data_IF_173708828929
#
_entry.id   IF_173708828929
#
_cell.length_a   1.000
_cell.length_b   1.000
_cell.length_c   1.000
_cell.angle_alpha   90.00
_cell.angle_beta   90.00
_cell.angle_gamma   90.00
#
_symmetry.space_group_name_H-M   'P 1'
#
loop_
_entity.id
_entity.type
_entity.pdbx_description
1 polymer ?
#
# COMPACT_ATOMS: atom_id res chain seq x y z
N UNK A 1 -4.87 -19.62 9.43
CA UNK A 1 -4.99 -19.35 8.64
C UNK A 1 -6.38 -18.58 7.66
N UNK A 2 -7.34 -19.40 7.44
CA UNK A 2 -8.59 -18.78 6.80
C UNK A 2 -9.35 -17.89 7.86
N UNK A 3 -9.48 -18.13 9.36
CA UNK A 3 -9.75 -17.16 9.86
C UNK A 3 -8.93 -15.89 9.87
N UNK A 4 -7.70 -15.59 9.31
CA UNK A 4 -7.38 -14.14 9.62
C UNK A 4 -7.69 -14.02 8.00
N UNK A 5 -7.78 -14.48 7.04
CA UNK A 5 -8.46 -14.05 6.01
C UNK A 5 -9.91 -13.99 5.94
N UNK A 6 -10.24 -14.06 6.54
CA UNK A 6 -11.58 -14.02 6.78
C UNK A 6 -12.10 -12.39 7.61
N UNK A 7 -11.25 -12.67 8.28
CA UNK A 7 -10.85 -11.25 9.47
C UNK A 7 -10.21 -9.67 8.40
N UNK A 8 -9.45 -10.44 7.47
CA UNK A 8 -9.47 -9.35 6.56
C UNK A 8 -10.24 -8.63 5.83
N UNK A 9 -10.92 -9.79 4.65
CA UNK A 9 -11.81 -9.59 4.15
C UNK A 9 -12.95 -8.73 4.68
N UNK A 10 -13.70 -9.20 5.87
CA UNK A 10 -14.74 -9.28 6.23
C UNK A 10 -14.57 -7.78 7.16
N UNK A 11 -13.94 -7.63 7.82
CA UNK A 11 -13.40 -6.08 8.65
C UNK A 11 -12.54 -5.36 8.33
N UNK A 12 -10.97 -5.78 7.48
CA UNK A 12 -10.31 -4.72 7.15
C UNK A 12 -10.64 -4.27 6.57
N UNK A 13 -11.05 -4.62 4.71
CA UNK A 13 -11.32 -4.56 3.87
C UNK A 13 -12.80 -3.29 3.48
N UNK A 14 -13.54 -3.49 4.39
CA UNK A 14 -14.84 -2.47 4.30
C UNK A 14 -14.49 -1.32 4.75
N UNK A 15 -13.56 -1.46 6.39
CA UNK A 15 -13.26 -0.31 7.21
C UNK A 15 -12.04 0.35 5.88
N UNK A 16 -11.07 -0.26 5.17
CA UNK A 16 -10.32 0.77 4.49
C UNK A 16 -11.55 1.05 3.44
N UNK A 17 -12.03 0.57 2.27
CA UNK A 17 -12.46 0.97 1.23
C UNK A 17 -13.59 1.90 1.56
N UNK A 18 -13.80 2.32 2.92
CA UNK A 18 -14.49 3.16 3.51
C UNK A 18 -13.55 4.55 3.53
N UNK A 19 -12.94 4.47 4.14
CA UNK A 19 -11.68 5.35 4.69
C UNK A 19 -11.32 5.97 2.99
N UNK A 20 -10.84 5.10 1.92
CA UNK A 20 -10.38 5.37 0.76
C UNK A 20 -11.49 6.63 -0.01
N UNK A 21 -12.58 6.26 0.14
CA UNK A 21 -13.90 6.71 -0.36
C UNK A 21 -13.82 8.22 0.24
N UNK A 22 -13.75 8.24 1.23
CA UNK A 22 -13.25 9.85 2.50
C UNK A 22 -12.59 10.67 1.69
N UNK A 23 -11.51 9.95 1.25
CA UNK A 23 -10.17 10.58 0.80
C UNK A 23 -9.94 11.32 -0.90
N UNK A 24 -11.06 10.28 -1.76
CA UNK A 24 -11.44 10.36 -2.67
C UNK A 24 -12.17 11.38 -2.86
N UNK A 25 -12.83 11.78 -1.70
CA UNK A 25 -14.20 12.40 -1.86
C UNK A 25 -13.32 13.90 -1.66
N UNK A 26 -12.67 14.11 -0.44
CA UNK A 26 -11.93 15.11 -0.21
C UNK A 26 -10.65 15.85 -0.97
N UNK A 27 -10.18 14.59 -1.88
CA UNK A 27 -9.39 15.10 -2.78
C UNK A 27 -10.52 15.59 -3.81
N UNK A 28 -11.13 15.44 -4.79
CA UNK A 28 -11.99 15.74 -5.59
C UNK A 28 -12.80 17.33 -5.37
N UNK A 29 -13.02 17.48 -3.63
CA UNK A 29 -13.47 18.53 -3.52
C UNK A 29 -12.16 19.69 -3.30
N UNK A 30 -10.53 19.32 -2.95
CA UNK A 30 -9.62 20.31 -3.18
C UNK A 30 -9.58 20.54 -4.35
N UNK A 31 -9.61 19.18 -5.23
CA UNK A 31 -9.27 19.86 -7.05
C UNK A 31 -10.54 21.01 -7.18
N UNK A 32 -11.53 20.95 -6.93
CA UNK A 32 -12.90 21.93 -7.50
C UNK A 32 -12.28 23.08 -6.42
N UNK A 33 -11.86 23.25 -5.45
CA UNK A 33 -11.45 24.19 -5.14
C UNK A 33 -10.46 25.20 -5.57
N UNK A 34 -9.50 24.54 -6.21
CA UNK A 34 -8.34 24.94 -7.26
C UNK A 34 -9.10 25.35 -8.49
N UNK A 35 -9.86 24.26 -9.10
CA UNK A 35 -10.51 24.67 -10.44
C UNK A 35 -11.34 26.09 -10.36
N UNK A 36 -11.79 26.15 -9.45
CA UNK A 36 -13.04 27.21 -9.28
C UNK A 36 -12.13 28.76 -8.75
N UNK A 37 -10.85 28.80 -8.48
CA UNK A 37 -10.33 29.66 -8.09
C UNK A 37 -10.25 30.04 -6.81
N UNK A 38 -11.40 29.52 -5.67
CA UNK A 38 -11.52 29.82 -4.35
C UNK A 38 -9.66 29.78 -3.79
N UNK A 39 -8.87 29.09 -4.04
CA UNK A 39 -7.46 28.71 -3.38
C UNK A 39 -6.65 28.91 -4.69
N UNK A 40 -5.06 28.34 -4.27
CA UNK A 40 -4.14 28.71 -5.46
C UNK A 40 -3.91 27.24 -5.39
N UNK A 41 -3.18 26.88 -6.21
CA UNK A 41 -2.39 25.60 -6.76
C UNK A 41 -1.24 25.41 -5.35
N UNK A 42 -0.46 26.33 -5.35
CA UNK A 42 0.23 26.71 -4.44
C UNK A 42 -0.29 26.24 -2.97
N UNK A 43 -1.43 27.22 -2.46
CA UNK A 43 -2.25 26.98 -1.12
C UNK A 43 -2.13 25.73 -0.73
N UNK A 44 -2.83 24.50 -1.69
CA UNK A 44 -3.25 23.64 -1.99
C UNK A 44 -1.99 22.67 -1.88
N UNK A 45 -1.28 23.02 -2.49
CA UNK A 45 0.08 21.61 -2.31
C UNK A 45 1.05 22.28 -0.21
N UNK A 46 0.90 23.48 0.02
CA UNK A 46 1.54 23.51 1.27
C UNK A 46 0.15 22.80 2.13
N UNK A 47 -0.73 22.76 2.04
CA UNK A 47 -1.86 21.99 2.16
C UNK A 47 -1.73 20.88 2.60
N UNK A 48 -1.72 19.96 1.44
CA UNK A 48 -0.93 18.52 1.08
C UNK A 48 0.27 18.81 1.89
N UNK A 49 1.17 19.14 1.99
CA UNK A 49 2.26 19.10 2.84
C UNK A 49 2.21 19.16 4.01
N UNK A 50 1.64 20.03 4.61
CA UNK A 50 0.62 20.22 5.83
C UNK A 50 0.29 18.93 6.87
N UNK A 51 -0.34 17.81 5.35
CA UNK A 51 -1.21 16.57 6.54
C UNK A 51 0.01 15.45 6.94
N UNK A 52 -0.49 15.24 8.21
CA UNK A 52 0.76 14.24 8.52
C UNK A 52 0.13 13.04 8.31
N UNK A 53 1.29 12.47 7.66
CA UNK A 53 0.75 10.85 7.45
C UNK A 53 1.65 9.65 7.99
N UNK A 54 1.47 8.41 8.12
CA UNK A 54 2.26 7.47 8.50
C UNK A 54 3.72 7.63 7.47
N UNK A 55 3.55 8.42 6.51
CA UNK A 55 4.91 7.95 5.20
C UNK A 55 5.64 9.30 6.28
N UNK A 56 5.27 10.48 6.05
CA UNK A 56 6.01 11.53 7.62
C UNK A 56 6.53 10.79 8.83
N UNK A 57 5.57 10.33 9.41
CA UNK A 57 6.18 9.75 10.71
C UNK A 57 7.47 8.36 10.70
N UNK A 58 6.78 7.65 9.59
CA UNK A 58 8.04 6.62 8.92
C UNK A 58 9.92 7.52 8.27
N UNK A 59 9.24 8.03 7.93
CA UNK A 59 10.79 9.56 7.63
C UNK A 59 11.35 10.26 9.06
N UNK A 60 10.75 10.02 9.48
CA UNK A 60 11.21 11.06 11.26
C UNK A 60 11.84 9.64 12.17
N UNK A 61 11.28 8.60 12.02
CA UNK A 61 11.51 7.36 12.84
C UNK A 61 12.58 6.63 12.46
N UNK A 62 12.73 6.83 11.18
CA UNK A 62 13.84 6.58 10.41
C UNK A 62 15.19 6.78 10.48
N UNK A 63 15.02 8.15 10.42
CA UNK A 63 16.04 9.42 10.76
C UNK A 63 16.53 8.87 12.17
N UNK A 64 15.67 8.97 13.26
CA UNK A 64 16.17 8.09 14.45
C UNK A 64 16.61 7.63 14.57
N UNK A 65 16.39 6.26 14.23
CA UNK A 65 16.83 4.96 13.90
C UNK A 65 18.06 4.87 13.58
N UNK A 66 18.19 5.34 12.54
CA UNK A 66 19.62 5.86 11.95
C UNK A 66 21.00 6.65 12.48
N UNK A 67 20.32 7.19 13.80
CA UNK A 67 21.12 8.13 14.60
C UNK A 67 21.38 7.72 15.80
N UNK A 68 20.73 6.27 16.19
CA UNK A 68 20.71 5.69 17.30
C UNK A 68 20.10 6.34 18.35
N UNK A 69 18.66 6.80 18.22
CA UNK A 69 17.61 7.86 19.03
C UNK A 69 16.68 7.02 19.00
N UNK A 70 16.40 6.10 17.98
CA UNK A 70 15.41 5.29 18.00
C UNK A 70 15.86 3.45 18.47
N UNK A 71 15.38 2.96 19.68
CA UNK A 71 15.73 1.40 19.21
C UNK A 71 15.21 0.59 18.42
N UNK A 72 16.15 -0.30 17.82
CA UNK A 72 15.59 -1.08 16.51
C UNK A 72 14.25 -2.02 17.31
N UNK A 73 14.08 -2.02 18.11
CA UNK A 73 12.90 -2.85 18.38
C UNK A 73 11.54 -2.30 18.65
N UNK A 74 11.89 -0.80 19.02
CA UNK A 74 10.68 0.36 19.02
C UNK A 74 10.30 0.56 17.47
N UNK A 75 10.94 0.78 16.64
CA UNK A 75 11.32 0.31 15.16
C UNK A 75 10.50 -0.53 14.66
N UNK A 76 11.09 -1.52 14.73
CA UNK A 76 10.43 -2.84 14.41
C UNK A 76 9.04 -3.08 14.81
N UNK A 77 8.72 -2.92 15.90
CA UNK A 77 7.16 -3.14 16.46
C UNK A 77 6.27 -1.65 15.66
N UNK A 78 6.55 -0.79 15.38
CA UNK A 78 5.44 -0.22 14.81
C UNK A 78 5.99 -0.19 13.35
N UNK A 79 7.25 -0.56 12.39
CA UNK A 79 7.01 -0.53 11.04
C UNK A 79 7.69 -1.75 10.44
N UNK A 80 8.04 -2.90 11.69
CA UNK A 80 8.56 -3.87 10.97
C UNK A 80 7.90 -5.09 10.37
N UNK A 81 6.64 -4.72 10.18
CA UNK A 81 5.55 -5.59 9.01
C UNK A 81 5.69 -5.20 7.64
N UNK A 82 6.18 -3.72 7.28
CA UNK A 82 6.13 -3.36 6.16
C UNK A 82 7.74 -4.38 5.12
N UNK A 83 6.99 -4.38 4.23
CA UNK A 83 7.95 -4.92 3.40
C UNK A 83 8.07 -3.82 2.00
N UNK A 84 9.08 -3.59 1.42
CA UNK A 84 9.33 -3.42 -0.21
C UNK A 84 8.63 -3.92 -1.13
N UNK A 85 8.09 -4.79 -1.44
CA UNK A 85 7.05 -5.37 -2.21
C UNK A 85 5.55 -5.38 -1.12
N UNK A 86 4.75 -4.54 -1.25
CA UNK A 86 3.60 -4.36 -0.04
C UNK A 86 3.11 -5.56 -0.23
N UNK A 87 2.48 -6.44 -0.70
CA UNK A 87 1.98 -8.04 -0.75
C UNK A 87 2.87 -9.22 -1.43
N UNK A 88 3.97 -8.96 -2.07
CA UNK A 88 5.01 -10.08 -2.30
C UNK A 88 5.13 -10.67 -1.68
N UNK A 89 4.65 -12.37 -1.47
CA UNK A 89 5.59 -12.99 -0.25
C UNK A 89 6.79 -13.35 -0.50
N UNK A 90 7.51 -13.00 -1.42
CA UNK A 90 8.77 -13.47 -1.78
C UNK A 90 9.70 -12.25 -1.16
N UNK A 91 9.23 -11.08 -0.40
CA UNK A 91 9.93 -9.96 -0.19
C UNK A 91 10.29 -10.37 1.51
N UNK A 92 10.70 -9.86 2.12
CA UNK A 92 10.98 -9.81 3.30
C UNK A 92 10.51 -8.96 4.10
N UNK A 93 10.00 -9.23 5.47
CA UNK A 93 9.58 -8.25 6.14
C UNK A 93 11.13 -7.23 6.56
N UNK A 94 10.73 -5.98 7.06
CA UNK A 94 11.90 -5.15 7.56
C UNK A 94 11.89 -5.71 8.75
N UNK A 95 11.34 -6.43 9.87
CA UNK A 95 11.89 -7.17 11.00
C UNK A 95 12.41 -8.50 10.77
N UNK A 96 12.92 -9.34 9.70
CA UNK A 96 13.23 -10.11 8.67
C UNK A 96 14.89 -9.72 8.21
N UNK A 97 14.88 -7.90 7.67
CA UNK A 97 15.98 -7.95 7.26
C UNK A 97 16.93 -7.68 8.27
N UNK A 98 18.14 -7.97 8.43
CA UNK A 98 19.35 -7.58 9.19
C UNK A 98 20.03 -6.48 9.20
N UNK A 99 19.30 -6.02 8.09
CA UNK A 99 19.97 -4.38 7.89
C UNK A 99 18.69 -3.78 7.08
N UNK A 100 18.13 -2.80 8.08
CA UNK A 100 17.84 -1.58 7.93
C UNK A 100 18.59 -0.80 6.93
N UNK A 101 19.14 -1.05 6.42
CA UNK A 101 20.67 -0.42 5.90
C UNK A 101 20.55 0.85 6.18
N UNK A 102 21.16 1.54 6.88
CA UNK A 102 22.16 2.67 6.93
C UNK A 102 22.86 2.80 5.74
N UNK A 103 22.18 2.66 4.56
CA UNK A 103 22.20 3.49 3.08
C UNK A 103 22.25 4.73 3.01
N UNK A 104 23.71 5.61 3.46
CA UNK A 104 23.74 6.51 2.72
C UNK A 104 23.28 7.59 1.66
N UNK A 105 22.31 6.23 0.92
CA UNK A 105 21.94 7.22 -0.57
C UNK A 105 20.77 7.34 -0.43
N UNK A 106 20.13 8.00 0.70
CA UNK A 106 19.07 8.78 0.90
C UNK A 106 19.49 10.02 0.27
N UNK A 107 19.24 10.78 -0.87
CA UNK A 107 19.34 12.08 -1.35
C UNK A 107 17.76 12.22 -1.03
N UNK A 108 17.96 12.34 0.10
CA UNK A 108 16.00 13.48 0.63
C UNK A 108 16.39 14.24 0.92
N UNK A 109 16.56 14.97 -0.51
CA UNK A 109 16.59 16.29 -0.70
C UNK A 109 15.28 16.99 -0.50
N UNK A 110 15.15 17.47 0.29
CA UNK A 110 14.40 19.13 0.65
C UNK A 110 13.65 18.92 2.48
N UNK A 111 14.59 19.24 2.99
CA UNK A 111 13.85 20.47 3.85
C UNK A 111 13.11 21.64 2.92
N UNK A 112 11.83 21.30 3.14
CA UNK A 112 11.27 22.87 2.61
C UNK A 112 11.02 23.19 4.07
N UNK A 113 11.82 23.85 4.47
CA UNK A 113 11.51 24.99 5.64
C UNK A 113 10.25 25.55 5.83
N UNK A 114 9.33 24.84 6.56
CA UNK A 114 8.44 25.70 6.52
C UNK A 114 8.04 26.84 7.75
N UNK A 115 8.65 28.15 6.34
CA UNK A 115 8.78 29.06 7.66
C UNK A 115 7.83 30.31 6.81
N UNK A 116 6.67 29.86 6.97
CA UNK A 116 5.31 30.77 6.72
C UNK A 116 4.45 30.84 7.83
N UNK A 117 4.15 31.73 8.61
CA UNK A 117 2.71 32.08 9.60
C UNK A 117 1.46 31.91 8.70
N UNK A 118 1.22 31.50 7.82
CA UNK A 118 0.00 31.62 6.73
C UNK A 118 -0.72 30.37 6.71
N UNK A 119 -1.86 31.32 7.07
CA UNK A 119 -3.27 30.27 6.74
C UNK A 119 -2.88 29.20 5.90
N UNK A 120 -2.70 27.79 6.50
CA UNK A 120 -2.87 26.92 5.33
C UNK A 120 -3.51 26.70 4.52
N UNK A 121 -5.04 27.16 4.25
CA UNK A 121 -6.16 27.59 3.73
C UNK A 121 -6.73 28.48 4.44
N UNK A 122 -7.22 29.75 3.76
CA UNK A 122 -8.02 30.70 4.12
C UNK A 122 -8.86 30.53 4.71
N UNK A 123 -9.59 30.94 5.98
CA UNK A 123 -11.47 30.51 6.24
C UNK A 123 -12.23 31.47 5.13
N UNK A 124 -11.56 32.76 5.23
CA UNK A 124 -12.44 33.46 4.09
C UNK A 124 -13.08 32.74 2.60
N UNK A 125 -11.81 32.28 1.78
CA UNK A 125 -11.92 31.34 0.51
C UNK A 125 -12.71 30.39 1.18
N UNK A 126 -12.19 29.80 1.77
CA UNK A 126 -13.61 28.80 2.15
C UNK A 126 -14.85 29.03 2.97
N UNK A 127 -14.99 30.11 3.63
CA UNK A 127 -16.73 30.55 3.64
C UNK A 127 -16.86 30.68 2.44
N UNK A 128 -16.48 31.78 1.49
CA UNK A 128 -17.23 32.22 -0.05
C UNK A 128 -17.25 30.83 -0.93
N UNK A 129 -16.71 29.93 -0.95
CA UNK A 129 -16.75 28.61 -1.71
C UNK A 129 -17.79 27.87 -1.43
N UNK A 130 -18.24 27.50 -0.10
CA UNK A 130 -19.53 27.03 0.68
C UNK A 130 -20.29 27.67 0.35
N UNK A 131 -21.05 29.11 0.67
CA UNK A 131 -21.76 29.37 0.32
C UNK A 131 -21.95 29.75 -1.01
N UNK A 132 -21.32 29.85 -2.20
CA UNK A 132 -21.65 29.59 -3.08
C UNK A 132 -22.00 28.05 -3.94
N UNK A 133 -21.84 27.34 -3.16
CA UNK A 133 -21.71 25.69 -3.82
C UNK A 133 -22.89 25.64 -2.79
N UNK A 134 -23.87 26.39 -1.64
CA UNK A 134 -24.95 26.31 -0.94
C UNK A 134 -24.56 24.29 -0.17
N UNK A 135 -22.90 24.77 0.81
CA UNK A 135 -23.44 23.64 1.93
C UNK A 135 -23.23 24.44 3.14
N UNK A 136 -24.24 24.00 4.02
CA UNK A 136 -24.17 24.26 4.80
C UNK A 136 -22.95 24.10 6.01
N UNK A 137 -21.84 24.37 6.05
CA UNK A 137 -20.64 23.66 6.51
C UNK A 137 -19.75 24.82 7.11
N UNK A 138 -19.57 24.64 8.09
CA UNK A 138 -18.61 25.42 8.99
C UNK A 138 -17.13 25.40 8.42
N UNK A 139 -16.35 26.65 8.17
CA UNK A 139 -15.23 26.49 7.26
C UNK A 139 -14.35 25.57 7.81
N UNK A 140 -13.87 25.76 9.24
CA UNK A 140 -13.38 24.73 10.20
C UNK A 140 -13.73 23.39 9.75
N UNK A 141 -14.78 23.09 10.26
CA UNK A 141 -15.04 21.59 10.05
C UNK A 141 -15.12 21.40 8.62
N UNK A 142 -15.16 21.82 7.71
CA UNK A 142 -14.85 21.49 5.90
C UNK A 142 -13.39 21.13 5.87
N UNK A 143 -12.57 22.43 6.77
CA UNK A 143 -11.26 21.63 6.38
C UNK A 143 -10.48 20.82 7.43
N UNK A 144 -11.32 20.47 8.45
CA UNK A 144 -10.41 19.41 9.47
C UNK A 144 -11.09 17.75 9.00
N UNK A 145 -12.24 17.80 8.26
CA UNK A 145 -12.95 16.63 6.91
C UNK A 145 -11.89 16.32 6.12
N UNK A 146 -11.60 17.65 5.19
CA UNK A 146 -10.27 17.22 4.34
C UNK A 146 -9.08 16.91 4.61
N UNK A 147 -8.64 17.37 6.40
CA UNK A 147 -7.27 17.06 6.78
C UNK A 147 -7.14 15.48 7.08
N UNK A 148 -8.52 14.99 8.06
CA UNK A 148 -8.77 14.24 8.82
C UNK A 148 -8.93 12.51 7.67
N UNK A 149 -9.79 12.84 6.53
CA UNK A 149 -10.04 11.90 5.35
C UNK A 149 -8.86 11.50 4.62
N UNK A 150 -8.07 12.07 4.51
CA UNK A 150 -6.46 12.13 3.78
C UNK A 150 -5.74 11.30 5.17
N UNK A 151 -6.06 11.83 6.20
CA UNK A 151 -4.35 11.05 7.28
C UNK A 151 -5.02 9.66 7.82
N UNK A 152 -6.40 9.27 7.66
CA UNK A 152 -6.90 8.28 7.89
C UNK A 152 -6.87 7.28 7.10
N UNK A 153 -6.96 8.06 5.47
CA UNK A 153 -6.76 6.72 4.42
C UNK A 153 -5.31 5.90 4.95
N UNK A 154 -4.25 6.86 5.00
CA UNK A 154 -3.16 6.12 5.29
C UNK A 154 -2.59 5.43 6.48
N UNK A 155 -3.54 5.32 7.65
CA UNK A 155 -3.69 5.27 8.66
C UNK A 155 -4.08 4.01 8.35
N UNK A 156 -5.74 3.82 7.84
CA UNK A 156 -5.94 2.54 7.95
C UNK A 156 -5.33 1.78 6.63
N UNK A 157 -5.10 2.22 5.91
CA UNK A 157 -3.84 1.16 5.13
C UNK A 157 -2.88 0.62 5.80
N UNK A 158 -2.68 1.90 6.39
CA UNK A 158 -0.89 0.92 7.15
C UNK A 158 -1.09 -0.18 8.42
N UNK A 159 -2.43 0.49 8.94
CA UNK A 159 -2.91 -1.10 9.82
C UNK A 159 -3.20 -2.45 9.07
N UNK A 160 -4.38 -1.87 7.81
CA UNK A 160 -4.69 -2.91 7.41
C UNK A 160 -3.60 -4.00 6.72
N UNK A 161 -2.46 -3.65 6.12
CA UNK A 161 -1.50 -3.88 5.69
C UNK A 161 -0.52 -4.89 7.22
N UNK A 162 -0.85 -4.45 8.28
CA UNK A 162 -0.05 -5.78 9.39
C UNK A 162 -1.15 -7.16 9.24
N UNK A 163 -2.01 -7.15 9.51
CA UNK A 163 -3.25 -8.32 9.18
C UNK A 163 -2.77 -9.13 7.92
N UNK A 164 -2.41 -8.03 6.66
CA UNK A 164 -1.93 -8.89 5.20
C UNK A 164 -0.57 -9.28 5.32
N UNK A 165 0.73 -8.39 6.43
CA UNK A 165 1.76 -8.76 6.27
C UNK A 165 1.79 -10.57 7.13
N UNK A 166 0.96 -10.29 8.26
CA UNK A 166 1.18 -11.35 9.17
C UNK A 166 0.60 -13.10 7.96
N UNK A 167 -0.62 -12.69 7.94
CA UNK A 167 -1.31 -14.17 6.78
C UNK A 167 -0.13 -14.55 5.67
N UNK A 168 0.65 -13.64 4.82
CA UNK A 168 1.71 -13.90 4.47
C UNK A 168 2.80 -14.79 5.05
N UNK A 169 3.22 -14.25 6.39
CA UNK A 169 4.30 -15.17 7.35
C UNK A 169 3.54 -16.34 7.50
N UNK A 170 2.64 -16.51 7.78
CA UNK A 170 1.80 -17.79 8.46
C UNK A 170 1.57 -18.66 6.97
N UNK A 171 1.64 -18.35 6.17
CA UNK A 171 1.45 -19.00 4.81
C UNK A 171 2.82 -19.61 4.14
N UNK A 172 4.01 -18.33 4.56
CA UNK A 172 5.64 -19.10 4.81
C UNK A 172 5.80 -20.05 5.49
N UNK A 173 5.07 -20.12 6.98
CA UNK A 173 5.30 -21.15 8.01
C UNK A 173 4.98 -22.27 7.68
N UNK A 174 3.71 -22.37 6.58
CA UNK A 174 3.55 -23.47 6.34
C UNK A 174 4.04 -24.29 5.15
N UNK A 175 4.43 -23.07 3.95
CA UNK A 175 5.64 -23.61 3.24
C UNK A 175 7.02 -24.16 3.97
N UNK A 176 7.89 -23.39 5.21
CA UNK A 176 8.83 -24.19 5.71
C UNK A 176 8.34 -25.61 6.41
N UNK A 177 7.67 -25.92 6.60
CA UNK A 177 6.95 -27.27 7.35
C UNK A 177 6.83 -28.26 5.84
N UNK A 178 6.41 -27.89 4.79
CA UNK A 178 6.39 -28.53 3.64
C UNK A 178 7.71 -28.66 2.63
N UNK A 179 8.24 -27.89 3.14
CA UNK A 179 9.92 -27.54 2.43
C UNK A 179 9.93 -27.08 1.20
N UNK A 180 8.83 -26.06 0.83
CA UNK A 180 8.65 -25.35 0.09
C UNK A 180 9.01 -23.86 0.26
N UNK A 181 9.58 -23.18 -0.18
CA UNK A 181 10.39 -21.64 -0.26
C UNK A 181 9.08 -20.39 -0.76
N UNK A 182 9.50 -19.62 -0.39
CA UNK A 182 8.81 -18.03 -0.61
C UNK A 182 8.58 -17.98 -2.54
N UNK A 183 9.51 -18.27 -2.93
CA UNK A 183 9.45 -18.23 -4.79
C UNK A 183 8.68 -19.67 -4.85
N UNK A 184 8.46 -20.61 -4.81
CA UNK A 184 7.65 -21.54 -4.47
C UNK A 184 6.27 -21.01 -4.70
N UNK A 185 5.95 -20.90 -3.32
CA UNK A 185 4.72 -20.34 -2.58
C UNK A 185 4.14 -19.00 -3.56
N UNK A 186 5.07 -18.44 -4.28
CA UNK A 186 4.41 -17.19 -5.42
C UNK A 186 3.34 -17.46 -6.28
N UNK A 187 3.49 -18.83 -6.32
CA UNK A 187 2.83 -19.58 -7.57
C UNK A 187 1.82 -20.09 -7.00
N UNK A 188 1.42 -19.71 -6.01
CA UNK A 188 0.11 -20.90 -5.12
C UNK A 188 -1.33 -19.67 -5.19
N UNK A 189 -2.37 -19.63 -5.79
CA UNK A 189 -3.43 -18.99 -5.51
C UNK A 189 -4.27 -18.89 -3.92
N UNK A 190 -5.43 -18.29 -3.45
CA UNK A 190 -5.88 -18.53 -2.59
C UNK A 190 -6.43 -19.98 -2.79
N UNK A 191 -7.34 -19.82 -3.62
CA UNK A 191 -8.30 -21.19 -3.63
C UNK A 191 -7.85 -22.54 -3.17
N UNK A 192 -5.95 -22.32 -4.04
CA UNK A 192 -5.46 -23.86 -3.61
C UNK A 192 -5.40 -24.07 -1.78
N UNK A 193 -5.23 -22.38 -1.43
CA UNK A 193 -4.52 -22.69 -0.02
C UNK A 193 -6.12 -23.31 0.95
N UNK A 194 -7.17 -22.73 0.35
CA UNK A 194 -8.56 -22.85 1.18
C UNK A 194 -8.71 -24.33 0.98
N UNK A 195 -8.56 -25.08 -0.62
CA UNK A 195 -8.79 -26.32 -0.74
C UNK A 195 -7.67 -27.51 0.02
N UNK A 196 -6.47 -26.87 0.62
CA UNK A 196 -5.46 -27.64 2.05
C UNK A 196 -6.38 -27.99 2.44
N UNK A 197 -7.90 -27.88 3.21
CA UNK A 197 -8.28 -28.43 3.90
C UNK A 197 -8.91 -29.68 4.22
N UNK A 198 -8.56 -29.88 2.39
CA UNK A 198 -9.09 -31.93 1.89
C UNK A 198 -7.86 -32.45 2.39
N UNK A 199 -6.78 -32.50 2.46
CA UNK A 199 -5.74 -33.10 2.92
C UNK A 199 -5.23 -33.47 4.01
N UNK A 200 -5.29 -34.65 4.10
CA UNK A 200 -5.01 -35.03 5.45
C UNK A 200 -3.66 -35.44 6.31
N UNK A 201 -2.57 -35.44 4.95
CA UNK A 201 -1.22 -35.44 5.59
C UNK A 201 -0.52 -34.61 4.90
N UNK A 202 0.35 -34.13 4.88
CA UNK A 202 1.33 -32.79 5.12
C UNK A 202 2.14 -33.54 3.61
N UNK A 203 2.29 -35.05 3.05
CA UNK A 203 2.92 -35.27 1.73
C UNK A 203 1.59 -34.98 1.12
N UNK A 204 0.62 -35.49 1.12
CA UNK A 204 -0.47 -35.25 0.03
C UNK A 204 -0.54 -33.94 -0.48
N UNK A 205 -0.66 -32.80 0.87
CA UNK A 205 -0.24 -31.92 0.85
C UNK A 205 0.54 -30.92 0.10
N UNK A 206 2.03 -31.59 0.02
CA UNK A 206 3.18 -30.99 -0.39
C UNK A 206 2.75 -31.53 -1.89
N UNK A 207 2.32 -32.52 -2.30
CA UNK A 207 2.21 -33.26 -4.14
C UNK A 207 1.39 -32.46 -4.47
N UNK A 208 0.59 -31.88 -3.88
CA UNK A 208 -0.74 -31.24 -4.42
C UNK A 208 -0.04 -29.36 -5.00
N UNK A 209 0.36 -29.03 -3.62
CA UNK A 209 1.14 -27.51 -3.73
C UNK A 209 2.04 -27.64 -5.00
N UNK A 210 2.95 -29.07 -4.76
CA UNK A 210 4.05 -28.64 -6.02
C UNK A 210 3.52 -29.17 -7.49
N UNK A 211 2.54 -30.11 -7.07
CA UNK A 211 1.86 -29.89 -8.88
C UNK A 211 1.25 -28.69 -9.58
N UNK A 212 0.34 -28.09 -8.40
CA UNK A 212 0.13 -27.13 -9.04
C UNK A 212 1.47 -25.46 -9.55
N UNK A 213 2.14 -25.44 -8.74
CA UNK A 213 3.21 -24.78 -8.84
C UNK A 213 3.98 -24.89 -10.37
N UNK A 214 4.49 -26.55 -10.01
CA UNK A 214 5.18 -27.06 -11.54
C UNK A 214 3.93 -26.40 -12.65
N UNK A 215 2.89 -26.69 -12.68
CA UNK A 215 2.25 -26.37 -13.72
C UNK A 215 1.85 -24.98 -13.52
N UNK A 216 2.14 -23.85 -12.88
CA UNK A 216 1.65 -22.28 -13.24
C UNK A 216 3.32 -21.56 -13.29
N UNK A 217 4.42 -22.25 -12.91
CA UNK A 217 5.37 -22.21 -12.84
C UNK A 217 5.90 -21.98 -14.95
N UNK A 218 5.73 -23.33 -15.58
CA UNK A 218 5.34 -23.14 -16.73
C UNK A 218 5.08 -22.23 -17.67
N UNK A 219 3.62 -21.89 -17.04
CA UNK A 219 2.60 -21.21 -17.79
C UNK A 219 3.16 -19.63 -17.56
N UNK A 220 3.57 -19.06 -16.59
CA UNK A 220 4.62 -17.82 -16.01
C UNK A 220 5.64 -17.87 -16.80
N UNK A 221 6.78 -19.05 -17.39
CA UNK A 221 7.76 -18.69 -17.94
C UNK A 221 7.69 -18.84 -19.26
N UNK A 222 5.97 -19.18 -19.69
CA UNK A 222 5.88 -19.06 -21.30
C UNK A 222 5.27 -17.11 -21.25
N UNK A 223 4.32 -16.71 -20.13
CA UNK A 223 3.52 -15.49 -20.22
C UNK A 223 4.57 -14.10 -20.29
N UNK A 224 5.53 -14.17 -19.42
CA UNK A 224 7.00 -13.37 -19.34
C UNK A 224 7.60 -13.09 -21.11
N UNK A 225 7.35 -14.01 -22.29
CA UNK A 225 7.67 -13.61 -22.95
C UNK A 225 6.45 -13.10 -24.17
N UNK A 226 5.62 -12.63 -23.54
CA UNK A 226 4.39 -11.82 -24.12
C UNK A 226 4.52 -10.66 -23.69
N UNK A 227 4.68 -9.45 -24.77
CA UNK A 227 4.70 -8.30 -24.79
C UNK A 227 3.48 -7.39 -24.83
N UNK A 228 2.91 -7.26 -23.86
CA UNK A 228 1.11 -6.41 -23.87
C UNK A 228 1.25 -5.20 -24.33
N UNK A 229 0.25 -4.54 -24.82
CA UNK A 229 0.19 -3.49 -25.12
C UNK A 229 -0.04 -2.50 -24.01
N UNK A 230 0.42 -1.78 -23.80
CA UNK A 230 0.12 -0.27 -22.49
C UNK A 230 -1.38 0.03 -22.63
N UNK A 231 -2.43 0.09 -22.77
CA UNK A 231 -3.86 0.34 -23.53
C UNK A 231 -4.27 -1.35 -24.45
N UNK A 232 -5.11 -1.90 -23.79
CA UNK A 232 -6.11 -2.46 -24.78
C UNK A 232 -7.47 -1.88 -24.92
N UNK A 233 -7.93 -1.61 -26.05
CA UNK A 233 -8.89 -0.58 -26.84
C UNK A 233 -9.64 -1.50 -27.69
N UNK A 234 -9.34 -2.87 -27.64
CA UNK A 234 -10.20 -3.44 -29.07
C UNK A 234 -9.34 -5.04 -29.33
N UNK A 235 -10.53 -5.74 -29.92
CA UNK A 235 -10.06 -7.36 -29.78
C UNK A 235 -8.41 -7.09 -31.06
N UNK A 236 -8.35 -6.54 -31.63
CA UNK A 236 -6.97 -6.53 -32.72
C UNK A 236 -6.04 -6.49 -31.87
N UNK A 237 -5.86 -5.84 -30.86
CA UNK A 237 -4.55 -5.28 -28.99
C UNK A 237 -4.15 -6.41 -29.11
N UNK A 238 -5.31 -7.70 -28.70
CA UNK A 238 -4.98 -9.22 -28.32
C UNK A 238 -5.08 -10.06 -29.13
N UNK A 239 -5.23 -10.13 -31.00
CA UNK A 239 -4.97 -10.93 -31.84
C UNK A 239 -3.18 -10.51 -32.58
N UNK A 240 -2.46 -9.57 -32.11
CA UNK A 240 -1.26 -9.31 -32.55
C UNK A 240 -0.15 -8.68 -31.30
N UNK A 241 -0.48 -9.77 -30.40
CA UNK A 241 0.96 -9.69 -29.17
C UNK A 241 1.54 -9.92 -29.97
N UNK A 242 2.86 -9.29 -29.23
CA UNK A 242 4.20 -9.34 -29.78
C UNK A 242 5.29 -10.35 -28.49
N UNK A 243 6.45 -11.12 -29.40
CA UNK A 243 6.44 -12.48 -28.19
C UNK A 243 8.18 -11.37 -28.34
N UNK A 244 8.71 -10.90 -26.99
CA UNK A 244 9.40 -10.28 -26.66
C UNK A 244 10.74 -11.08 -26.33
N UNK A 245 12.13 -11.21 -26.17
CA UNK A 245 12.73 -11.22 -25.55
C UNK A 245 12.48 -10.88 -23.53
N UNK A 246 13.01 -12.15 -23.11
CA UNK A 246 12.37 -11.91 -21.97
C UNK A 246 13.42 -10.48 -20.90
N UNK A 247 12.83 -10.11 -20.29
CA UNK A 247 13.85 -8.84 -19.99
C UNK A 247 14.00 -9.36 -18.27
N UNK A 248 15.67 -9.55 -18.31
CA UNK A 248 16.05 -9.92 -16.65
C UNK A 248 15.44 -9.27 -16.10
N UNK A 249 14.60 -9.76 -14.63
CA UNK A 249 14.49 -9.48 -13.58
C UNK A 249 15.23 -8.54 -12.71
#
# INVERSE_FOLDING_TARGET
FSSLLSDIVNLGTPHFTRQARYAFIARSMCKSLVSKQYITEDSMDYFMLSIETIASDFKTDYNQYLNDQMPKDVFNRKYGHLRSGTYDIRTLRYDQMDFLIKTTDTQANSEIQHSSNQPLLSTKAISKALEEMNFDFEPDYFVNFLKSALEQRELFKFEFSKSLSLAIEVLVLIGKRLKIDRDLLSYLELPDIYSSIHYSTLDELTDFWMTLINQRKLIHEQNTKLVLPEVITNQSNIDFIEIGESRPN
#
